data_IF_001578618804
#
_entry.id   IF_001578618804
#
_cell.length_a   1.000
_cell.length_b   1.000
_cell.length_c   1.000
_cell.angle_alpha   90.00
_cell.angle_beta   90.00
_cell.angle_gamma   90.00
#
_symmetry.space_group_name_H-M   'P 1'
#
loop_
_entity.id
_entity.type
_entity.pdbx_description
1 polymer ?
#
# COMPACT_ATOMS: atom_id res chain seq x y z
N UNK A 1 -12.13 -6.48 15.54
CA UNK A 1 -12.78 -5.88 14.59
C UNK A 1 -13.70 -6.93 14.44
N UNK A 2 -15.19 -6.36 14.79
CA UNK A 2 -16.25 -7.44 14.61
C UNK A 2 -17.71 -6.71 13.38
N UNK A 3 -18.13 -7.72 12.53
CA UNK A 3 -17.53 -9.00 12.12
C UNK A 3 -16.49 -9.18 12.05
N UNK A 4 -15.94 -10.38 11.55
CA UNK A 4 -14.67 -11.03 11.21
C UNK A 4 -14.16 -10.79 9.86
N UNK A 5 -13.04 -10.00 9.21
CA UNK A 5 -13.24 -9.63 7.77
C UNK A 5 -13.14 -11.64 7.50
N UNK A 6 -13.48 -11.33 6.29
CA UNK A 6 -13.81 -11.91 4.36
C UNK A 6 -11.99 -12.24 4.18
N UNK A 7 -11.52 -10.91 4.16
CA UNK A 7 -9.93 -10.65 3.30
C UNK A 7 -9.51 -9.40 4.11
N UNK A 8 -8.22 -9.58 4.13
CA UNK A 8 -7.17 -8.66 4.47
C UNK A 8 -6.23 -8.69 3.21
N UNK A 9 -5.79 -7.27 3.14
CA UNK A 9 -4.87 -6.48 1.91
C UNK A 9 -3.86 -5.74 3.33
N UNK A 10 -3.25 -6.01 2.63
CA UNK A 10 -1.57 -5.48 3.39
C UNK A 10 -0.67 -4.71 2.25
N UNK A 11 -1.00 -3.21 2.73
CA UNK A 11 -0.06 -2.14 1.75
C UNK A 11 0.56 -1.61 2.76
N UNK A 12 2.33 -2.56 2.12
CA UNK A 12 3.65 -1.48 3.02
C UNK A 12 4.20 -0.49 1.96
N UNK A 13 4.32 0.58 2.32
CA UNK A 13 5.23 1.88 1.94
C UNK A 13 6.33 2.20 2.97
N UNK A 14 6.96 2.17 2.30
CA UNK A 14 8.12 2.83 2.68
C UNK A 14 9.19 4.08 1.55
N UNK A 15 10.02 4.87 2.45
CA UNK A 15 10.11 5.73 1.63
C UNK A 15 11.52 6.83 2.09
N UNK A 16 12.39 7.47 1.17
CA UNK A 16 13.02 8.01 1.88
C UNK A 16 13.51 9.59 0.85
N UNK A 17 14.00 10.57 1.66
CA UNK A 17 14.27 12.31 0.79
C UNK A 17 15.13 11.67 -0.53
N UNK A 18 14.96 12.17 -1.67
CA UNK A 18 15.97 12.48 -2.71
C UNK A 18 16.63 13.57 -2.53
N UNK A 19 17.93 13.59 -2.09
CA UNK A 19 19.09 14.73 -2.18
C UNK A 19 18.82 15.50 -3.81
N UNK A 20 18.44 14.76 -4.29
CA UNK A 20 18.71 15.75 -5.93
C UNK A 20 17.09 15.18 -6.48
N UNK A 21 16.42 16.03 -7.42
CA UNK A 21 15.78 15.68 -8.50
C UNK A 21 16.03 14.50 -9.15
N UNK A 22 15.08 13.34 -9.68
CA UNK A 22 15.24 12.32 -10.53
C UNK A 22 15.57 12.51 -11.74
N UNK A 23 16.83 11.86 -11.96
CA UNK A 23 17.40 12.36 -13.73
C UNK A 23 16.21 11.89 -14.55
N UNK A 24 15.20 10.72 -14.25
CA UNK A 24 14.66 10.19 -15.25
C UNK A 24 12.97 10.28 -14.71
N UNK A 25 11.61 10.07 -15.25
CA UNK A 25 10.74 10.29 -14.97
C UNK A 25 10.18 9.10 -13.88
N UNK A 26 10.10 9.13 -12.86
CA UNK A 26 9.41 7.55 -11.97
C UNK A 26 8.00 7.57 -12.78
N UNK A 27 8.37 5.89 -13.24
CA UNK A 27 7.48 5.19 -13.07
C UNK A 27 6.32 5.23 -12.50
N UNK A 28 5.13 5.15 -12.19
CA UNK A 28 3.79 4.88 -10.95
C UNK A 28 4.31 3.13 -11.14
N UNK A 29 4.14 2.87 -9.33
CA UNK A 29 4.02 1.70 -9.34
C UNK A 29 2.51 0.89 -9.71
N UNK A 30 2.34 0.26 -10.31
CA UNK A 30 1.74 -0.96 -10.54
C UNK A 30 0.86 -1.82 -9.61
N UNK A 31 -0.30 -1.69 -9.35
CA UNK A 31 -0.93 -2.44 -8.17
C UNK A 31 -1.86 -3.35 -8.58
N UNK A 32 -1.90 -4.27 -8.20
CA UNK A 32 -3.03 -5.48 -9.04
C UNK A 32 -4.46 -5.00 -8.36
N UNK A 33 -5.62 -5.12 -9.05
CA UNK A 33 -6.92 -4.45 -8.56
C UNK A 33 -7.59 -5.37 -7.25
N UNK A 34 -7.66 -4.32 -6.28
CA UNK A 34 -8.18 -5.50 -4.72
C UNK A 34 -9.48 -5.80 -5.13
N UNK A 35 -9.87 -6.95 -5.24
CA UNK A 35 -11.14 -7.58 -5.12
C UNK A 35 -12.00 -7.59 -4.19
N UNK A 36 -12.71 -6.78 -3.45
CA UNK A 36 -13.65 -6.25 -2.62
C UNK A 36 -14.76 -7.50 -2.54
N UNK A 37 -14.65 -8.15 -1.86
CA UNK A 37 -16.31 -9.24 -2.02
C UNK A 37 -16.10 -9.82 -0.49
N UNK A 38 -17.08 -9.12 0.22
CA UNK A 38 -17.81 -9.08 1.63
C UNK A 38 -16.99 -8.13 2.75
N UNK A 39 -16.52 -8.44 4.11
CA UNK A 39 -16.00 -7.92 4.35
C UNK A 39 -14.47 -7.65 4.53
N UNK A 40 -14.19 -6.50 3.91
CA UNK A 40 -12.63 -6.85 4.04
C UNK A 40 -11.95 -5.75 4.28
N UNK A 41 -10.90 -5.95 4.69
CA UNK A 41 -10.14 -4.85 5.54
C UNK A 41 -8.77 -4.47 5.05
N UNK A 42 -8.34 -3.37 4.52
CA UNK A 42 -6.73 -2.76 4.10
C UNK A 42 -6.00 -2.50 5.04
N UNK A 43 -5.09 -2.83 5.39
CA UNK A 43 -4.18 -2.31 6.54
C UNK A 43 -2.81 -1.67 5.64
N UNK A 44 -3.23 -0.87 5.94
CA UNK A 44 -1.60 0.22 5.76
C UNK A 44 -0.58 0.71 6.48
N UNK A 45 0.84 0.57 6.18
CA UNK A 45 2.03 0.94 7.27
C UNK A 45 3.13 0.81 6.32
N UNK A 46 4.34 1.35 6.85
CA UNK A 46 5.17 1.60 6.50
C UNK A 46 6.11 1.26 7.53
N UNK A 47 7.80 1.96 7.85
CA UNK A 47 8.95 2.20 8.41
C UNK A 47 8.67 2.83 9.73
N UNK A 48 8.53 1.96 10.81
CA UNK A 48 8.46 2.76 11.92
C UNK A 48 9.26 4.11 12.09
N UNK A 49 9.61 4.71 11.91
CA UNK A 49 10.42 6.53 11.89
C UNK A 49 10.69 6.51 13.43
#
# INVERSE_FOLDING_TARGET
IHPTPDRYYRLFLDWMPLSDKPAIPVAPQQLDTIVRKGFTVVEWGGLKQ
#
